data_IF_028049231109
#
_entry.id   IF_028049231109
#
_cell.length_a   1.000
_cell.length_b   1.000
_cell.length_c   1.000
_cell.angle_alpha   90.00
_cell.angle_beta   90.00
_cell.angle_gamma   90.00
#
_symmetry.space_group_name_H-M   'P 1'
#
loop_
_entity.id
_entity.type
_entity.pdbx_description
1 polymer ?
#
# COMPACT_ATOMS: atom_id res chain seq x y z
N UNK A 1 17.05 -12.19 24.63
CA UNK A 1 15.79 -12.76 25.06
C UNK A 1 14.78 -12.29 24.75
N UNK A 2 14.34 -13.11 23.42
CA UNK A 2 13.09 -12.86 23.23
C UNK A 2 12.12 -12.77 24.36
N UNK A 3 11.22 -11.26 24.28
CA UNK A 3 10.08 -11.57 24.72
C UNK A 3 8.98 -12.36 24.10
N UNK A 4 7.76 -13.37 24.97
CA UNK A 4 7.23 -14.24 24.44
C UNK A 4 5.99 -13.46 24.22
N UNK A 5 5.84 -12.62 23.06
CA UNK A 5 4.44 -12.08 22.26
C UNK A 5 3.60 -12.81 22.28
N UNK A 6 2.42 -12.38 23.56
CA UNK A 6 1.36 -12.84 23.61
C UNK A 6 0.22 -12.60 22.61
N UNK A 7 -1.29 -13.23 22.39
CA UNK A 7 -1.81 -13.21 21.78
C UNK A 7 -2.03 -11.31 21.07
N UNK A 8 -2.11 -10.39 22.37
CA UNK A 8 -2.45 -9.35 22.20
C UNK A 8 -1.27 -8.22 23.07
N UNK A 9 -0.56 -7.69 22.25
CA UNK A 9 0.74 -6.68 22.74
C UNK A 9 0.30 -5.22 22.68
N UNK A 10 0.15 -4.35 23.54
CA UNK A 10 0.13 -2.92 23.67
C UNK A 10 1.32 -2.29 22.87
N UNK A 11 1.68 -1.46 22.13
CA UNK A 11 2.73 -1.29 20.95
C UNK A 11 2.51 0.68 21.42
N UNK A 12 1.68 1.09 22.00
CA UNK A 12 2.15 2.37 21.99
C UNK A 12 0.40 2.76 23.68
N UNK A 13 0.38 3.81 24.29
CA UNK A 13 -0.49 4.11 25.06
C UNK A 13 -1.61 4.41 24.00
N UNK A 14 -2.65 3.54 24.87
CA UNK A 14 -3.91 3.30 23.44
C UNK A 14 -4.21 2.76 22.10
N UNK A 15 -2.92 1.73 22.03
CA UNK A 15 -2.69 0.94 20.78
C UNK A 15 -2.41 -0.35 21.21
N UNK A 16 -3.53 -1.09 20.96
CA UNK A 16 -2.98 -2.49 21.23
C UNK A 16 -3.13 -3.61 19.77
N UNK A 17 -2.10 -4.42 19.54
CA UNK A 17 -1.70 -5.34 18.51
C UNK A 17 -2.56 -6.37 18.85
N UNK A 18 -3.29 -7.22 18.19
CA UNK A 18 -3.54 -8.31 18.03
C UNK A 18 -3.03 -9.31 17.03
N UNK A 19 -2.92 -10.95 17.35
CA UNK A 19 -2.61 -11.70 16.64
C UNK A 19 -3.34 -13.01 16.88
N UNK A 20 -5.11 -12.63 16.87
CA UNK A 20 -6.27 -13.58 17.08
C UNK A 20 -7.03 -13.33 15.32
N UNK A 21 -7.24 -14.64 15.12
CA UNK A 21 -8.36 -14.56 13.78
C UNK A 21 -9.59 -14.40 14.94
N UNK A 22 -10.12 -14.50 15.84
CA UNK A 22 -11.21 -14.17 16.38
C UNK A 22 -11.50 -12.62 16.40
N UNK A 23 -10.44 -12.06 16.94
CA UNK A 23 -10.50 -10.51 16.53
C UNK A 23 -10.74 -9.81 15.61
N UNK A 24 -10.61 -10.22 14.51
CA UNK A 24 -10.44 -9.54 13.15
C UNK A 24 -11.81 -9.30 12.72
N UNK A 25 -13.64 -9.94 13.20
CA UNK A 25 -14.27 -9.42 13.11
C UNK A 25 -14.89 -8.68 13.97
N UNK A 26 -14.54 -8.95 14.75
CA UNK A 26 -14.52 -8.10 16.45
C UNK A 26 -13.96 -6.10 15.47
N UNK A 27 -13.01 -5.96 15.10
CA UNK A 27 -12.12 -5.15 15.09
C UNK A 27 -12.69 -4.53 13.75
N UNK A 28 -12.78 -4.94 12.43
CA UNK A 28 -13.01 -4.89 11.15
C UNK A 28 -14.63 -5.13 10.57
N UNK A 29 -15.10 -5.66 11.72
CA UNK A 29 -16.83 -6.08 10.95
C UNK A 29 -17.43 -4.74 10.96
N UNK A 30 -18.69 -5.29 10.43
CA UNK A 30 -20.21 -3.80 10.49
C UNK A 30 -20.09 -3.84 11.60
N UNK A 31 -19.76 -3.82 12.73
CA UNK A 31 -20.28 -4.19 14.38
C UNK A 31 -21.39 -4.82 14.87
N UNK A 32 -22.23 -5.21 15.66
CA UNK A 32 -23.04 -5.99 16.42
C UNK A 32 -24.12 -5.06 17.11
N UNK A 33 -24.66 -5.65 17.57
CA UNK A 33 -26.15 -4.57 18.37
C UNK A 33 -25.24 -4.20 19.74
N UNK A 34 -24.48 -4.80 19.75
CA UNK A 34 -23.66 -4.87 21.71
C UNK A 34 -22.07 -4.49 21.18
N UNK A 35 -21.85 -4.18 19.96
CA UNK A 35 -20.21 -3.82 19.72
C UNK A 35 -20.08 -2.86 18.35
N UNK A 36 -20.59 -1.46 18.59
CA UNK A 36 -19.84 -0.72 17.41
C UNK A 36 -19.34 -0.73 16.70
N UNK A 37 -19.20 -1.41 15.12
CA UNK A 37 -17.62 -0.83 14.33
C UNK A 37 -17.07 0.35 14.84
N UNK A 38 -15.60 -0.12 14.79
CA UNK A 38 -14.52 0.78 15.19
C UNK A 38 -14.59 2.03 14.17
N UNK A 39 -14.39 2.70 14.40
CA UNK A 39 -14.08 4.18 13.32
C UNK A 39 -12.81 4.47 13.20
N UNK A 40 -12.47 4.51 11.81
CA UNK A 40 -11.26 5.21 11.26
C UNK A 40 -10.46 6.15 12.04
N UNK A 41 -9.16 5.96 13.05
CA UNK A 41 -8.71 6.75 13.65
C UNK A 41 -7.88 8.01 12.61
N UNK A 42 -8.29 9.63 12.66
CA UNK A 42 -8.07 10.21 11.93
C UNK A 42 -6.30 10.42 12.39
N UNK A 43 -5.80 9.83 12.82
CA UNK A 43 -4.00 10.27 13.33
C UNK A 43 -3.80 9.29 12.38
N UNK A 44 -4.52 8.29 11.50
CA UNK A 44 -3.70 7.01 10.65
C UNK A 44 -3.81 7.62 8.83
N UNK A 45 -4.51 8.83 8.84
CA UNK A 45 -4.94 9.07 7.49
C UNK A 45 -4.81 10.50 7.46
N UNK A 46 -4.28 10.95 6.03
CA UNK A 46 -3.82 12.11 5.54
C UNK A 46 -5.19 13.30 5.81
N UNK A 47 -4.83 14.64 6.28
CA UNK A 47 -5.94 15.58 6.09
C UNK A 47 -6.33 15.29 4.72
N UNK A 48 -7.51 16.70 4.41
CA UNK A 48 -7.73 17.22 3.13
C UNK A 48 -7.16 17.09 2.40
N UNK A 49 -7.15 16.72 0.93
CA UNK A 49 -7.07 17.65 -0.07
C UNK A 49 -7.44 18.39 -0.84
N UNK A 50 -7.33 19.58 -0.93
CA UNK A 50 -7.82 20.60 -1.53
C UNK A 50 -9.70 20.49 -1.25
N UNK A 51 -9.41 21.03 -0.13
CA UNK A 51 -11.01 20.60 0.61
C UNK A 51 -11.65 19.69 0.56
N UNK A 52 -11.32 18.27 0.10
CA UNK A 52 -12.03 17.14 -0.17
C UNK A 52 -10.85 16.09 0.15
N UNK A 53 -11.93 15.38 1.40
CA UNK A 53 -11.93 13.82 1.27
C UNK A 53 -11.75 13.23 0.31
N UNK A 54 -10.88 11.91 0.26
CA UNK A 54 -11.06 10.59 -0.60
C UNK A 54 -11.70 9.98 0.17
N UNK A 55 -12.07 8.20 -0.46
CA UNK A 55 -12.91 7.19 -0.12
C UNK A 55 -11.50 6.39 1.04
N UNK A 56 -10.12 6.87 1.02
CA UNK A 56 -9.32 5.87 1.57
C UNK A 56 -9.31 7.07 3.29
N UNK A 57 -9.70 8.22 3.34
CA UNK A 57 -9.20 9.16 4.26
C UNK A 57 -10.28 9.36 5.07
N UNK A 58 -11.45 9.22 4.02
CA UNK A 58 -12.61 9.76 4.89
C UNK A 58 -13.08 8.59 6.00
N UNK A 59 -12.97 9.32 7.23
CA UNK A 59 -12.99 8.75 8.81
C UNK A 59 -14.44 8.43 9.12
N UNK A 60 -15.49 9.07 8.66
CA UNK A 60 -17.04 9.37 8.67
C UNK A 60 -17.82 8.09 7.76
N UNK A 61 -18.21 7.71 8.60
CA UNK A 61 -18.74 6.33 8.40
C UNK A 61 -20.08 6.29 7.04
N UNK A 62 -20.66 7.46 7.57
CA UNK A 62 -21.92 7.55 6.03
C UNK A 62 -21.71 8.15 5.40
N UNK A 63 -20.58 9.08 5.29
CA UNK A 63 -19.81 9.54 4.14
C UNK A 63 -19.23 8.63 3.17
N UNK A 64 -18.32 8.23 4.03
CA UNK A 64 -17.69 6.73 3.18
C UNK A 64 -18.06 5.21 2.68
N UNK A 65 -19.67 5.56 3.42
CA UNK A 65 -20.25 4.36 2.82
C UNK A 65 -20.99 4.99 1.55
N UNK A 66 -20.99 6.29 1.71
CA UNK A 66 -22.04 6.96 0.20
C UNK A 66 -20.72 6.87 -0.66
N UNK A 67 -19.86 7.38 -0.49
CA UNK A 67 -18.34 7.08 -1.33
C UNK A 67 -18.09 6.23 -2.43
N UNK A 68 -18.17 4.70 -1.03
CA UNK A 68 -18.48 3.33 -1.54
C UNK A 68 -19.40 2.65 -2.36
N UNK A 69 -20.31 3.03 -2.33
CA UNK A 69 -21.84 2.99 -2.50
C UNK A 69 -21.68 3.17 -4.20
N UNK A 70 -21.39 4.80 -4.23
CA UNK A 70 -20.64 4.78 -5.62
C UNK A 70 -19.66 4.40 -6.78
N UNK A 71 -18.94 3.69 -5.88
CA UNK A 71 -17.40 3.05 -6.70
C UNK A 71 -17.93 1.72 -6.84
N UNK A 72 -18.82 1.15 -6.01
CA UNK A 72 -19.19 -0.18 -6.16
C UNK A 72 -19.41 -0.50 -7.52
N UNK A 73 -20.05 0.05 -7.87
CA UNK A 73 -20.57 -0.09 -9.53
C UNK A 73 -19.72 -1.06 -10.38
N UNK A 74 -18.48 0.05 -10.71
CA UNK A 74 -16.76 -0.22 -11.22
C UNK A 74 -16.59 -1.39 -10.88
N UNK A 75 -17.07 -1.94 -9.76
CA UNK A 75 -16.28 -3.69 -9.15
C UNK A 75 -17.59 -4.41 -8.95
N UNK A 76 -18.71 -4.21 -9.86
CA UNK A 76 -19.62 -4.94 -10.08
C UNK A 76 -19.00 -6.62 -10.76
N UNK A 77 -19.66 -7.63 -10.62
CA UNK A 77 -19.08 -8.87 -11.65
C UNK A 77 -19.33 -8.88 -12.86
N UNK A 78 -20.30 -8.14 -13.29
CA UNK A 78 -20.44 -7.67 -14.70
C UNK A 78 -19.53 -6.89 -15.83
N UNK A 79 -19.07 -5.88 -14.75
CA UNK A 79 -18.07 -5.38 -15.26
C UNK A 79 -16.70 -5.84 -14.97
N UNK A 80 -16.48 -6.43 -13.75
CA UNK A 80 -15.20 -7.55 -13.78
C UNK A 80 -15.11 -8.06 -15.25
N UNK A 81 -15.99 -8.97 -15.11
CA UNK A 81 -16.36 -9.56 -16.73
C UNK A 81 -15.62 -9.19 -18.70
N UNK A 82 -16.25 -7.73 -18.22
CA UNK A 82 -16.83 -7.31 -19.23
C UNK A 82 -14.94 -6.55 -19.64
N UNK A 83 -14.11 -6.44 -18.45
CA UNK A 83 -12.83 -5.93 -18.58
C UNK A 83 -11.61 -7.29 -18.04
N UNK A 84 -12.38 -8.44 -18.35
CA UNK A 84 -11.10 -9.44 -18.25
C UNK A 84 -10.21 -9.17 -19.35
N UNK A 85 -10.76 -8.89 -20.88
CA UNK A 85 -9.39 -8.59 -21.92
C UNK A 85 -8.30 -7.69 -21.69
N UNK A 86 -8.34 -6.72 -20.83
CA UNK A 86 -7.46 -6.02 -20.31
C UNK A 86 -6.34 -6.58 -18.98
N UNK A 87 -6.84 -7.61 -17.88
CA UNK A 87 -5.96 -8.59 -17.38
C UNK A 87 -5.70 -8.95 -17.96
N UNK A 88 -6.13 -9.93 -18.50
CA UNK A 88 -5.27 -10.76 -19.55
C UNK A 88 -4.53 -10.30 -20.35
N UNK A 89 -4.33 -8.91 -21.71
CA UNK A 89 -3.65 -8.16 -21.79
C UNK A 89 -2.60 -7.92 -21.97
N UNK A 90 -2.65 -7.42 -20.06
CA UNK A 90 -1.45 -6.84 -19.32
C UNK A 90 -0.91 -7.82 -18.55
N UNK A 91 -1.18 -9.32 -18.03
CA UNK A 91 -0.91 -10.34 -17.80
C UNK A 91 0.52 -10.78 -18.74
N UNK A 92 -0.01 -11.11 -19.87
CA UNK A 92 0.58 -11.58 -21.08
C UNK A 92 1.99 -10.64 -21.25
N UNK A 93 1.70 -9.14 -21.79
CA UNK A 93 2.48 -7.77 -21.74
C UNK A 93 3.77 -8.31 -20.45
N UNK A 94 3.31 -8.50 -19.50
CA UNK A 94 4.34 -9.15 -18.40
C UNK A 94 5.27 -9.49 -18.64
N UNK A 95 4.35 -11.30 -18.89
CA UNK A 95 4.80 -12.25 -19.04
C UNK A 95 6.32 -12.44 -19.77
N UNK A 96 5.76 -11.40 -21.38
CA UNK A 96 6.54 -11.41 -22.48
C UNK A 96 7.46 -10.61 -22.08
N UNK A 97 7.87 -9.49 -21.16
CA UNK A 97 9.19 -8.69 -20.51
C UNK A 97 10.13 -9.56 -19.90
N UNK A 98 9.40 -10.61 -18.96
CA UNK A 98 10.22 -11.56 -18.03
C UNK A 98 10.88 -12.51 -18.76
N UNK A 99 10.21 -12.86 -19.93
CA UNK A 99 10.63 -14.32 -20.89
C UNK A 99 11.67 -13.63 -21.66
N UNK A 100 11.07 -12.25 -21.83
CA UNK A 100 12.45 -11.54 -23.23
C UNK A 100 13.57 -11.08 -22.86
N UNK A 101 13.55 -11.11 -21.26
CA UNK A 101 14.75 -10.68 -20.20
C UNK A 101 16.07 -11.47 -20.11
N UNK A 102 15.58 -12.55 -20.58
CA UNK A 102 16.48 -13.71 -21.00
C UNK A 102 17.74 -13.48 -21.69
N UNK A 103 18.72 -12.79 -20.90
CA UNK A 103 20.33 -12.79 -21.69
C UNK A 103 20.56 -13.87 -21.82
N UNK A 104 21.17 -13.95 -22.78
CA UNK A 104 22.43 -15.32 -23.37
C UNK A 104 22.94 -15.58 -22.46
N UNK A 105 23.40 -14.38 -20.94
CA UNK A 105 24.59 -14.89 -19.91
C UNK A 105 23.97 -14.96 -18.26
N UNK A 106 22.51 -15.18 -18.84
CA UNK A 106 21.83 -14.80 -17.49
C UNK A 106 22.00 -13.59 -16.34
N UNK A 107 23.11 -12.43 -16.52
CA UNK A 107 23.51 -11.57 -16.20
C UNK A 107 22.67 -10.34 -15.82
N UNK A 108 21.53 -10.19 -17.05
CA UNK A 108 20.83 -9.40 -16.55
C UNK A 108 19.80 -9.83 -16.08
N UNK A 109 19.31 -9.42 -14.37
CA UNK A 109 17.91 -9.65 -13.73
C UNK A 109 17.10 -8.30 -14.17
N UNK A 110 15.63 -8.76 -13.88
CA UNK A 110 14.78 -7.63 -14.06
C UNK A 110 14.31 -7.52 -12.51
N UNK A 111 13.68 -6.21 -12.20
CA UNK A 111 13.43 -5.67 -11.30
C UNK A 111 11.67 -6.07 -11.79
N UNK A 112 11.31 -7.21 -10.87
CA UNK A 112 9.74 -7.88 -10.69
C UNK A 112 8.95 -6.79 -10.12
N UNK A 113 10.05 -6.03 -9.26
CA UNK A 113 8.46 -5.46 -8.26
C UNK A 113 8.22 -4.07 -9.37
N UNK A 114 9.06 -3.64 -9.90
CA UNK A 114 9.10 -2.37 -10.60
C UNK A 114 8.04 -2.73 -12.12
N UNK A 115 8.19 -4.04 -12.64
CA UNK A 115 7.68 -4.45 -13.80
C UNK A 115 6.00 -4.43 -13.15
N UNK A 116 6.24 -5.07 -11.94
CA UNK A 116 4.62 -5.60 -11.33
C UNK A 116 3.68 -4.00 -10.92
N UNK A 117 4.52 -3.18 -10.39
CA UNK A 117 3.63 -1.55 -10.46
C UNK A 117 3.41 -1.23 -11.83
N UNK A 118 4.19 -0.98 -12.72
CA UNK A 118 3.61 -0.83 -14.16
C UNK A 118 2.58 -1.73 -14.07
N UNK A 119 2.85 -2.25 -14.06
CA UNK A 119 1.32 -3.41 -14.99
C UNK A 119 0.22 -3.00 -14.06
N UNK A 120 0.14 -2.97 -12.79
CA UNK A 120 -1.06 -2.52 -11.94
C UNK A 120 -1.53 -0.99 -12.42
N UNK A 121 -0.19 -0.31 -12.26
CA UNK A 121 -0.52 1.02 -13.51
C UNK A 121 -1.34 1.43 -14.40
N UNK A 122 -0.98 0.44 -15.60
CA UNK A 122 -1.36 0.18 -16.43
C UNK A 122 -3.06 -0.37 -16.30
N UNK A 123 -2.98 -1.06 -15.59
CA UNK A 123 -4.54 -1.97 -15.89
C UNK A 123 -5.01 -1.11 -14.95
N UNK A 124 -4.79 -0.35 -13.80
CA UNK A 124 -5.79 0.60 -12.98
C UNK A 124 -6.17 1.68 -14.00
N UNK A 125 -5.02 2.23 -14.82
CA UNK A 125 -5.17 3.78 -15.91
C UNK A 125 -6.36 3.08 -17.09
N UNK A 126 -6.08 2.11 -17.29
CA UNK A 126 -7.49 1.53 -18.21
C UNK A 126 -8.62 1.70 -17.97
N UNK A 127 -8.69 0.66 -16.73
CA UNK A 127 -9.83 0.79 -16.09
C UNK A 127 -10.87 1.81 -15.52
N UNK A 128 -9.56 2.55 -15.30
CA UNK A 128 -10.50 4.47 -15.03
C UNK A 128 -10.40 5.17 -16.31
N UNK A 129 -9.78 5.34 -17.14
CA UNK A 129 -9.83 6.49 -17.87
C UNK A 129 -9.78 5.45 -19.57
N UNK A 130 -10.06 4.45 -19.45
CA UNK A 130 -10.28 3.85 -20.68
C UNK A 130 -9.09 4.04 -21.64
N UNK A 131 -7.87 4.35 -21.21
CA UNK A 131 -6.63 4.17 -21.81
C UNK A 131 -5.59 3.72 -20.66
N UNK A 132 -4.56 2.96 -21.63
CA UNK A 132 -2.82 2.75 -21.23
C UNK A 132 -2.62 4.20 -20.34
N UNK A 133 -1.73 3.78 -19.73
CA UNK A 133 -0.57 4.52 -19.15
C UNK A 133 1.05 4.78 -19.64
N UNK A 134 0.62 3.21 -20.59
CA UNK A 134 1.99 2.82 -21.28
C UNK A 134 2.82 4.05 -21.58
N UNK A 135 2.77 4.83 -22.58
CA UNK A 135 3.65 6.21 -22.82
C UNK A 135 4.07 7.09 -21.68
N UNK A 136 3.38 7.14 -21.23
CA UNK A 136 3.26 7.53 -19.57
C UNK A 136 4.82 7.42 -18.95
N UNK A 137 4.61 5.54 -18.83
CA UNK A 137 5.70 4.74 -18.05
C UNK A 137 7.40 5.13 -18.98
N UNK A 138 7.06 5.01 -20.29
CA UNK A 138 8.04 4.77 -21.21
C UNK A 138 9.23 6.35 -21.75
N UNK A 139 8.37 7.54 -21.26
CA UNK A 139 8.52 8.39 -21.92
C UNK A 139 9.06 9.80 -20.65
N UNK A 140 9.59 9.22 -19.65
CA UNK A 140 10.26 10.37 -18.74
C UNK A 140 11.79 10.54 -18.78
N UNK A 141 12.20 11.65 -18.50
CA UNK A 141 13.83 12.10 -18.68
C UNK A 141 13.85 11.97 -17.35
N UNK A 142 15.11 11.45 -17.25
CA UNK A 142 16.21 10.96 -15.94
C UNK A 142 16.07 11.93 -14.95
N UNK A 143 16.26 13.19 -15.18
CA UNK A 143 15.69 14.19 -13.78
C UNK A 143 14.65 14.44 -12.94
N UNK A 144 13.47 13.80 -13.56
CA UNK A 144 12.11 13.77 -12.98
C UNK A 144 11.58 12.79 -12.46
N UNK A 145 11.37 12.61 -10.95
CA UNK A 145 10.56 11.45 -10.26
C UNK A 145 9.50 10.86 -11.28
N UNK A 146 9.82 10.05 -11.57
CA UNK A 146 8.74 9.06 -12.44
C UNK A 146 7.10 8.91 -11.40
N UNK A 147 6.03 9.29 -11.94
CA UNK A 147 4.57 9.84 -10.94
C UNK A 147 4.15 8.56 -10.04
N UNK A 148 4.68 7.81 -11.04
CA UNK A 148 4.55 5.61 -10.28
C UNK A 148 5.28 5.67 -9.18
N UNK A 149 6.61 6.23 -8.92
CA UNK A 149 7.47 6.21 -7.89
C UNK A 149 6.85 7.31 -6.66
N UNK A 150 6.38 8.53 -7.25
CA UNK A 150 5.96 9.32 -6.21
C UNK A 150 4.62 8.68 -5.70
N UNK A 151 4.02 8.10 -6.02
CA UNK A 151 3.02 7.36 -5.67
C UNK A 151 3.21 5.82 -4.46
N UNK A 152 4.36 4.94 -5.11
CA UNK A 152 5.00 4.64 -4.18
C UNK A 152 5.91 5.13 -3.14
N UNK A 153 6.82 5.54 -3.26
CA UNK A 153 7.18 6.51 -2.05
C UNK A 153 6.30 7.32 -1.32
N UNK A 154 5.04 7.80 -1.44
CA UNK A 154 4.46 8.77 -0.70
C UNK A 154 3.75 7.50 0.31
N UNK A 155 3.25 6.50 -0.43
CA UNK A 155 2.90 5.25 0.39
C UNK A 155 3.33 5.02 1.20
N UNK A 156 5.03 4.94 1.23
CA UNK A 156 5.84 4.01 2.05
C UNK A 156 6.31 5.45 3.19
N UNK A 157 6.20 6.63 2.92
CA UNK A 157 6.25 7.97 3.47
C UNK A 157 5.50 7.80 4.55
N UNK A 158 4.00 7.73 4.15
CA UNK A 158 2.74 7.74 4.87
C UNK A 158 2.64 6.37 5.99
N UNK A 159 2.91 5.07 5.71
CA UNK A 159 3.41 4.50 6.80
C UNK A 159 4.66 4.69 7.99
N UNK A 160 5.55 5.41 7.19
CA UNK A 160 6.80 5.48 8.09
C UNK A 160 6.18 6.95 9.45
N UNK A 161 5.31 7.79 8.82
CA UNK A 161 4.49 8.71 9.25
C UNK A 161 3.71 8.44 10.55
N UNK A 162 2.77 6.97 10.28
CA UNK A 162 1.87 6.53 10.77
C UNK A 162 2.83 5.68 11.98
N UNK A 163 4.13 5.57 11.79
CA UNK A 163 4.45 4.49 12.60
C UNK A 163 5.28 5.26 14.00
N UNK A 164 6.02 6.65 13.39
CA UNK A 164 5.92 7.59 13.98
C UNK A 164 4.54 8.38 15.25
N UNK A 165 3.73 8.22 14.72
CA UNK A 165 2.63 9.10 15.23
C UNK A 165 2.25 7.99 16.50
N UNK A 166 2.15 6.68 16.23
CA UNK A 166 1.63 5.67 17.23
C UNK A 166 2.39 5.79 18.60
N UNK A 167 4.20 5.14 18.08
CA UNK A 167 5.03 5.10 19.22
C UNK A 167 5.61 6.78 19.34
N UNK A 168 5.30 7.14 20.09
CA UNK A 168 6.19 7.94 20.72
C UNK A 168 7.78 7.72 20.84
N UNK A 169 8.22 8.45 20.38
CA UNK A 169 9.86 8.03 20.50
C UNK A 169 10.48 6.68 19.52
N UNK A 170 10.37 6.61 18.59
CA UNK A 170 10.75 5.65 17.77
C UNK A 170 12.13 5.62 16.82
N UNK A 171 12.10 7.16 17.10
CA UNK A 171 13.13 7.48 16.47
C UNK A 171 13.93 8.80 17.58
N UNK A 172 13.83 8.11 19.00
CA UNK A 172 14.89 9.16 20.14
C UNK A 172 15.63 7.93 20.00
N UNK A 173 16.82 7.96 20.40
CA UNK A 173 18.38 7.50 20.72
C UNK A 173 17.83 6.31 21.37
N UNK A 174 17.25 6.24 22.76
CA UNK A 174 17.02 4.73 23.22
C UNK A 174 15.85 3.95 22.83
N UNK A 175 15.11 4.25 21.65
CA UNK A 175 14.26 3.11 21.63
C UNK A 175 14.59 2.21 20.07
N UNK A 176 16.35 2.50 19.09
CA UNK A 176 16.21 2.19 18.15
C UNK A 176 17.20 1.13 18.82
N UNK A 177 17.04 -0.39 18.57
CA UNK A 177 17.06 -1.88 19.23
C UNK A 177 18.80 -1.80 18.60
N UNK A 178 19.61 -2.03 19.62
CA UNK A 178 20.98 -2.11 19.10
C UNK A 178 21.06 -2.49 18.10
N UNK A 179 20.84 -3.86 17.80
CA UNK A 179 21.07 -4.67 16.65
C UNK A 179 20.95 -3.62 15.39
N UNK A 180 19.96 -2.73 15.51
CA UNK A 180 20.25 -1.74 14.17
C UNK A 180 21.11 -0.22 13.82
N UNK A 181 21.84 -0.36 15.15
CA UNK A 181 23.03 0.72 15.17
C UNK A 181 24.42 0.11 14.68
N UNK A 182 24.21 -0.82 14.57
CA UNK A 182 25.56 -1.64 14.03
C UNK A 182 25.48 -0.97 12.47
N UNK A 183 26.06 -0.39 12.05
CA UNK A 183 26.10 -0.23 11.01
C UNK A 183 27.88 -0.42 10.72
N UNK A 184 27.60 -1.20 9.29
CA UNK A 184 29.38 -1.93 9.28
C UNK A 184 30.26 -0.52 9.08
N UNK A 185 30.83 -1.05 10.36
CA UNK A 185 32.50 -0.78 9.80
C UNK A 185 33.00 -2.07 8.91
N UNK A 186 32.95 -1.67 7.98
CA UNK A 186 33.96 -2.39 6.69
C UNK A 186 35.28 -1.20 7.05
N UNK A 187 36.35 -2.80 7.32
CA UNK A 187 37.82 -2.19 7.78
C UNK A 187 37.97 -1.57 6.00
N UNK A 188 38.63 -0.34 6.42
CA UNK A 188 39.48 -0.15 5.15
C UNK A 188 40.66 -0.86 5.27
N UNK A 189 40.57 -1.58 3.90
CA UNK A 189 41.94 -1.82 3.24
C UNK A 189 41.45 -2.57 1.64
#
# INVERSE_FOLDING_TARGET
MLIPVGIIVGIAPNHLSFNDNSAQKIIYGLGTENVTSMKKDRRFFTSEVDHSMNIINECDKEEHSRMRRMLSFAFSMSNLMRNEDVLIRRTDELLDVIGGAKSEDWKKGVNVVEKLNYMTFNIIGELSFGDSLDLRLKEQPADRYHWADVIIKTTYVNDVKRAVVCVSGLFSPGMVPACLQQKDTLPAC
#
